data_IF_768964745854
#
_entry.id   IF_768964745854
#
_cell.length_a   1.000
_cell.length_b   1.000
_cell.length_c   1.000
_cell.angle_alpha   90.00
_cell.angle_beta   90.00
_cell.angle_gamma   90.00
#
_symmetry.space_group_name_H-M   'P 1'
#
loop_
_entity.id
_entity.type
_entity.pdbx_description
1 polymer ?
#
# COMPACT_ATOMS: atom_id res chain seq x y z
N UNK A 1 11.70 22.18 20.71
CA UNK A 1 10.76 21.28 21.72
C UNK A 1 9.56 21.26 21.65
N UNK A 2 9.01 20.20 20.88
CA UNK A 2 7.23 19.79 20.83
C UNK A 2 6.81 19.80 21.99
N UNK A 3 5.92 20.65 22.75
CA UNK A 3 5.10 20.62 23.82
C UNK A 3 4.34 18.89 24.16
N UNK A 4 4.31 18.69 24.82
CA UNK A 4 3.23 17.18 25.32
C UNK A 4 1.62 17.86 24.87
N UNK A 5 1.49 18.97 24.59
CA UNK A 5 0.07 19.03 24.39
C UNK A 5 0.01 19.06 22.63
N UNK A 6 1.07 19.42 22.11
CA UNK A 6 1.94 19.59 20.60
C UNK A 6 1.15 17.94 20.26
N UNK A 7 1.68 17.08 20.89
CA UNK A 7 2.16 15.42 20.63
C UNK A 7 1.15 15.13 20.87
N UNK A 8 0.30 15.12 22.13
CA UNK A 8 -1.32 14.88 22.35
C UNK A 8 -2.43 15.11 21.04
N UNK A 9 -2.04 16.98 20.59
CA UNK A 9 -3.19 17.02 19.62
C UNK A 9 -2.82 16.22 18.11
N UNK A 10 -1.71 16.52 18.10
CA UNK A 10 -1.14 15.39 16.64
C UNK A 10 -1.83 14.04 17.34
N UNK A 11 -1.70 13.20 18.14
CA UNK A 11 -2.02 12.01 18.06
C UNK A 11 -3.33 12.06 17.58
N UNK A 12 -4.10 12.80 18.24
CA UNK A 12 -5.75 12.84 18.10
C UNK A 12 -6.08 13.42 17.13
N UNK A 13 -5.17 14.01 16.57
CA UNK A 13 -5.55 14.56 14.72
C UNK A 13 -5.24 12.92 13.59
N UNK A 14 -4.21 12.28 13.74
CA UNK A 14 -4.02 11.32 13.12
C UNK A 14 -5.15 10.13 13.80
N UNK A 15 -5.57 9.99 14.71
CA UNK A 15 -6.69 9.39 15.06
C UNK A 15 -8.05 9.12 14.56
N UNK A 16 -8.26 10.91 14.67
CA UNK A 16 -9.72 11.15 13.86
C UNK A 16 -9.16 10.99 11.68
N UNK A 17 -8.10 11.43 11.15
CA UNK A 17 -7.60 10.74 9.92
C UNK A 17 -8.06 9.62 9.66
N UNK A 18 -7.44 9.03 10.30
CA UNK A 18 -7.44 7.23 10.27
C UNK A 18 -8.87 6.63 10.11
N UNK A 19 -9.88 7.51 11.34
CA UNK A 19 -11.24 7.07 11.35
C UNK A 19 -11.95 7.78 9.92
N UNK A 20 -11.74 8.55 9.85
CA UNK A 20 -12.09 9.10 8.64
C UNK A 20 -11.93 7.94 7.18
N UNK A 21 -10.55 7.79 7.37
CA UNK A 21 -9.85 6.81 6.06
C UNK A 21 -10.76 5.59 6.31
N UNK A 22 -10.68 5.20 7.46
CA UNK A 22 -12.18 3.62 7.44
C UNK A 22 -13.08 4.20 6.78
N UNK A 23 -14.10 4.59 7.20
CA UNK A 23 -15.16 5.14 7.10
C UNK A 23 -15.47 5.15 5.18
N UNK A 24 -14.64 6.07 4.42
CA UNK A 24 -14.68 5.85 3.41
C UNK A 24 -14.15 4.66 2.53
N UNK A 25 -13.79 2.94 3.61
CA UNK A 25 -13.24 2.03 3.34
C UNK A 25 -11.53 1.68 3.00
N UNK A 26 -10.96 2.83 3.06
CA UNK A 26 -9.84 2.76 3.07
C UNK A 26 -8.81 2.21 4.21
N UNK A 27 -7.99 1.20 4.05
CA UNK A 27 -7.05 0.51 4.94
C UNK A 27 -5.84 0.60 4.86
N UNK A 28 -4.97 1.22 6.11
CA UNK A 28 -3.63 1.05 5.76
C UNK A 28 -2.81 -0.43 5.29
N UNK A 29 -1.73 -0.25 4.09
CA UNK A 29 -0.81 -0.82 3.97
C UNK A 29 0.92 -0.05 4.35
N UNK A 30 1.36 0.49 3.64
CA UNK A 30 2.11 1.73 3.48
C UNK A 30 1.99 2.92 2.97
N UNK A 31 0.54 2.91 2.47
CA UNK A 31 -0.48 3.95 2.32
C UNK A 31 -2.35 4.09 2.72
N UNK A 32 -2.61 4.82 2.38
CA UNK A 32 -4.26 4.50 2.90
C UNK A 32 -4.61 3.63 1.41
N UNK A 33 -5.43 2.60 1.34
CA UNK A 33 -5.23 1.71 0.05
C UNK A 33 -7.00 1.01 0.16
N UNK A 34 -7.87 1.06 -0.84
CA UNK A 34 -9.04 0.63 -0.76
C UNK A 34 -9.31 -0.72 -0.11
N UNK A 35 -10.27 -1.04 0.71
CA UNK A 35 -10.19 -2.29 0.96
C UNK A 35 -10.28 -3.91 0.49
N UNK A 36 -10.85 -3.39 -0.93
CA UNK A 36 -10.72 -4.62 -2.16
C UNK A 36 -9.42 -4.94 -2.20
N UNK A 37 -8.41 -4.10 -2.30
CA UNK A 37 -7.34 -4.12 -2.63
C UNK A 37 -6.47 -5.34 -1.54
N UNK A 38 -6.79 -4.64 -0.44
CA UNK A 38 -6.24 -5.52 0.65
C UNK A 38 -7.05 -6.88 0.82
N UNK A 39 -8.22 -7.35 0.14
CA UNK A 39 -8.76 -8.33 0.39
C UNK A 39 -8.14 -9.45 -0.91
N UNK A 40 -7.76 -8.69 -1.80
CA UNK A 40 -7.27 -9.10 -3.07
C UNK A 40 -5.91 -9.60 -2.82
N UNK A 41 -5.21 -8.65 -2.09
CA UNK A 41 -4.01 -9.43 -1.77
C UNK A 41 -3.56 -10.53 -0.49
N UNK A 42 -4.98 -10.25 0.34
CA UNK A 42 -4.67 -11.30 1.29
C UNK A 42 -5.46 -12.53 0.80
N UNK A 43 -5.74 -12.90 -0.58
CA UNK A 43 -6.27 -13.96 -1.36
C UNK A 43 -5.06 -14.15 -2.16
N UNK A 44 -4.50 -13.53 -2.78
CA UNK A 44 -3.10 -13.54 -3.41
C UNK A 44 -2.04 -14.47 -2.86
N UNK A 45 -2.18 -14.53 -1.26
CA UNK A 45 -1.53 -14.41 0.11
C UNK A 45 -1.40 -15.96 0.22
N UNK A 46 -2.93 -16.28 0.48
CA UNK A 46 -3.42 -17.53 0.52
C UNK A 46 -3.11 -18.62 -0.60
N UNK A 47 -3.53 -18.27 -1.71
CA UNK A 47 -3.24 -18.59 -3.09
C UNK A 47 -2.18 -19.64 -3.41
N UNK A 48 -1.39 -18.46 -3.01
CA UNK A 48 0.42 -18.85 -3.53
C UNK A 48 1.68 -19.16 -2.09
N UNK A 49 0.45 -18.89 -0.97
CA UNK A 49 1.32 -19.89 0.26
C UNK A 49 2.44 -18.46 0.83
N UNK A 50 2.22 -17.75 0.17
CA UNK A 50 2.84 -16.09 0.60
C UNK A 50 2.40 -15.76 2.07
N UNK A 51 3.76 -15.02 2.67
CA UNK A 51 3.43 -15.11 4.14
C UNK A 51 3.08 -13.49 4.69
N UNK A 52 3.08 -12.48 3.89
CA UNK A 52 2.67 -11.41 4.16
C UNK A 52 1.77 -10.36 3.26
N UNK A 53 1.43 -9.68 3.19
CA UNK A 53 0.70 -8.99 2.09
C UNK A 53 1.69 -8.31 1.37
N UNK A 54 2.53 -7.94 1.86
CA UNK A 54 3.89 -6.86 1.20
C UNK A 54 4.12 -8.20 0.07
N UNK A 55 4.81 -9.55 0.56
CA UNK A 55 5.17 -10.28 -0.47
C UNK A 55 4.39 -10.60 -1.31
N UNK A 56 3.01 -10.46 -0.99
CA UNK A 56 1.89 -10.66 -2.25
C UNK A 56 1.90 -9.07 -3.38
N UNK A 57 1.86 -8.24 -2.60
CA UNK A 57 1.84 -7.13 -3.82
C UNK A 57 3.52 -6.76 -4.30
N UNK A 58 4.61 -7.65 -3.83
CA UNK A 58 5.89 -7.35 -4.97
C UNK A 58 5.22 -8.45 -5.82
N UNK A 59 4.99 -9.40 -5.33
CA UNK A 59 4.75 -10.72 -6.37
C UNK A 59 3.58 -10.36 -7.49
N UNK A 60 2.46 -9.36 -7.17
CA UNK A 60 1.70 -8.93 -8.50
C UNK A 60 2.37 -7.38 -9.16
N UNK A 61 3.10 -6.62 -8.04
CA UNK A 61 3.85 -5.94 -9.22
C UNK A 61 4.88 -6.40 -9.85
N UNK A 62 6.05 -7.33 -9.41
CA UNK A 62 6.76 -7.84 -10.72
C UNK A 62 5.99 -9.16 -11.89
N UNK A 63 4.96 -9.20 -11.45
CA UNK A 63 3.80 -10.02 -12.79
C UNK A 63 3.29 -8.54 -13.36
N UNK A 64 2.99 -7.54 -13.14
CA UNK A 64 2.55 -6.47 -13.65
C UNK A 64 3.31 -5.82 -14.92
N UNK A 65 4.63 -5.54 -14.02
CA UNK A 65 6.41 -5.02 -14.69
C UNK A 65 7.37 -6.28 -14.91
N UNK A 66 7.18 -6.92 -15.00
CA UNK A 66 7.93 -7.96 -15.45
C UNK A 66 7.76 -8.56 -16.64
N UNK A 67 6.49 -8.25 -17.50
CA UNK A 67 5.71 -8.13 -18.78
C UNK A 67 6.44 -6.93 -19.46
N UNK A 68 6.61 -5.68 -18.79
CA UNK A 68 7.01 -4.39 -19.06
C UNK A 68 8.41 -4.36 -19.92
N UNK A 69 9.41 -5.23 -19.98
CA UNK A 69 10.48 -5.79 -20.38
C UNK A 69 10.61 -5.71 -21.64
N UNK A 70 9.71 -5.75 -22.25
CA UNK A 70 9.58 -6.04 -23.92
C UNK A 70 9.19 -4.73 -24.46
N UNK A 71 8.90 -3.80 -23.93
CA UNK A 71 7.88 -2.71 -24.07
C UNK A 71 9.02 -1.01 -23.73
N UNK A 72 10.14 -1.38 -23.49
CA UNK A 72 11.41 -0.75 -23.18
C UNK A 72 12.22 -0.52 -24.63
N UNK A 73 11.30 0.44 -25.79
CA UNK A 73 12.12 0.97 -26.88
C UNK A 73 13.46 1.27 -26.03
N UNK A 74 14.56 1.35 -26.07
CA UNK A 74 15.87 1.96 -25.67
C UNK A 74 15.51 3.28 -26.61
N UNK A 75 15.18 3.86 -25.73
CA UNK A 75 15.54 5.70 -26.58
C UNK A 75 16.55 5.75 -26.55
N UNK A 76 16.94 6.01 -28.01
CA UNK A 76 17.99 6.28 -28.84
C UNK A 76 19.22 6.40 -27.98
N UNK A 77 20.46 5.51 -28.31
CA UNK A 77 21.90 5.90 -28.84
C UNK A 77 22.07 6.92 -29.06
N UNK A 78 23.13 7.96 -28.12
CA UNK A 78 23.54 9.39 -28.63
C UNK A 78 25.16 9.55 -27.90
#
# INVERSE_FOLDING_TARGET
MTSDRDLQYQAQYQRERRAKARAEGLRPLHAAVPCHLIAELDELKRTRGLTNRDAALTALLNEFFGHGGHERKPAVDT
#
